data_IF_322902367668
#
_entry.id   IF_322902367668
#
_cell.length_a   1.000
_cell.length_b   1.000
_cell.length_c   1.000
_cell.angle_alpha   90.00
_cell.angle_beta   90.00
_cell.angle_gamma   90.00
#
_symmetry.space_group_name_H-M   'P 1'
#
loop_
_entity.id
_entity.type
_entity.pdbx_description
1 polymer ?
#
# COMPACT_ATOMS: atom_id res chain seq x y z
N UNK A 1 3.41 22.10 15.97
CA UNK A 1 3.98 21.80 14.90
C UNK A 1 2.98 22.48 13.90
N UNK A 2 4.57 23.19 12.69
CA UNK A 2 4.25 23.95 12.05
C UNK A 2 2.92 23.34 10.80
N UNK A 3 2.00 24.01 10.05
CA UNK A 3 0.95 23.48 9.64
C UNK A 3 1.46 22.87 7.98
N UNK A 4 2.65 23.02 8.00
CA UNK A 4 2.89 22.72 6.57
C UNK A 4 3.49 21.24 6.65
N UNK A 5 4.07 21.30 8.19
CA UNK A 5 4.36 19.46 8.64
C UNK A 5 3.78 18.85 9.09
N UNK A 6 2.32 19.66 9.25
CA UNK A 6 0.70 18.65 9.21
C UNK A 6 0.71 18.19 8.07
N UNK A 7 0.39 19.02 7.45
CA UNK A 7 0.11 18.30 5.85
C UNK A 7 1.09 18.09 5.42
N UNK A 8 2.39 17.19 5.28
CA UNK A 8 3.19 16.50 5.15
C UNK A 8 3.45 15.12 5.79
N UNK A 9 2.35 15.08 7.12
CA UNK A 9 2.61 13.83 8.19
C UNK A 9 0.97 13.29 7.32
N UNK A 10 0.58 13.83 7.09
CA UNK A 10 -0.92 13.77 6.58
C UNK A 10 -0.92 12.32 5.36
N UNK A 11 0.26 12.74 4.31
CA UNK A 11 1.05 11.64 3.29
C UNK A 11 0.97 9.79 3.93
N UNK A 12 1.48 10.07 5.31
CA UNK A 12 1.55 9.12 6.30
C UNK A 12 0.30 8.62 6.59
N UNK A 13 -0.95 9.08 6.95
CA UNK A 13 -1.73 9.04 7.59
C UNK A 13 -3.28 8.76 6.23
N UNK A 14 -4.36 8.80 7.06
CA UNK A 14 -5.41 8.22 6.42
C UNK A 14 -6.48 9.38 6.80
N UNK A 15 -6.22 10.48 7.08
CA UNK A 15 -7.26 11.49 7.19
C UNK A 15 -8.08 11.88 5.98
N UNK A 16 -9.15 11.94 5.92
CA UNK A 16 -9.98 12.37 5.55
C UNK A 16 -9.80 13.69 4.35
N UNK A 17 -10.50 13.91 3.25
CA UNK A 17 -10.06 15.16 2.47
C UNK A 17 -10.91 16.27 3.46
N UNK A 18 -11.63 16.03 3.80
CA UNK A 18 -12.77 16.97 4.66
C UNK A 18 -11.69 17.58 5.64
N UNK A 19 -10.43 16.76 6.79
CA UNK A 19 -9.86 17.67 7.65
C UNK A 19 -8.91 17.86 6.74
N UNK A 20 -8.32 17.69 5.91
CA UNK A 20 -7.51 18.15 5.07
C UNK A 20 -7.62 19.24 4.25
N UNK A 21 -8.78 19.52 3.63
CA UNK A 21 -9.53 20.72 3.34
C UNK A 21 -9.19 22.17 4.57
N UNK A 22 -8.99 21.85 5.87
CA UNK A 22 -9.70 22.66 6.47
C UNK A 22 -7.75 23.24 7.12
N UNK A 23 -6.81 22.22 6.63
CA UNK A 23 -5.68 22.06 6.72
C UNK A 23 -4.93 23.04 5.54
N UNK A 24 -5.39 23.27 4.53
CA UNK A 24 -5.42 23.77 3.55
C UNK A 24 -5.74 25.41 3.66
N UNK A 25 -7.23 25.26 4.24
CA UNK A 25 -7.72 26.97 4.61
C UNK A 25 -6.64 27.55 5.40
N UNK A 26 -6.21 26.55 6.25
CA UNK A 26 -5.03 27.19 7.49
C UNK A 26 -3.96 27.96 6.76
N UNK A 27 -3.65 27.21 5.87
CA UNK A 27 -2.28 27.14 5.27
C UNK A 27 -2.57 28.58 4.39
N UNK A 28 -3.12 28.66 3.28
CA UNK A 28 -3.45 29.28 2.41
C UNK A 28 -3.83 30.31 2.47
N UNK A 29 -4.48 30.50 3.68
CA UNK A 29 -5.32 31.67 4.12
C UNK A 29 -5.76 33.32 3.30
N UNK A 30 -5.44 34.08 3.31
CA UNK A 30 -5.65 35.33 2.77
C UNK A 30 -5.13 35.11 1.29
N UNK A 31 -4.45 34.22 0.85
CA UNK A 31 -3.89 34.27 -0.76
C UNK A 31 -5.12 33.04 -1.31
N UNK A 32 -5.87 32.95 -0.70
CA UNK A 32 -7.37 32.34 -1.24
C UNK A 32 -8.07 33.36 -2.14
N UNK A 33 -8.88 33.27 -3.00
CA UNK A 33 -9.93 34.16 -3.54
C UNK A 33 -11.38 33.60 -2.79
N UNK A 34 -12.17 34.79 -3.32
CA UNK A 34 -13.55 34.13 -2.26
C UNK A 34 -13.90 33.29 -2.89
N UNK A 35 -13.79 32.51 -4.39
CA UNK A 35 -14.45 31.36 -4.69
C UNK A 35 -13.74 29.92 -4.26
N UNK A 36 -12.30 30.50 -4.50
CA UNK A 36 -11.28 29.18 -3.77
C UNK A 36 -11.78 28.96 -2.32
N UNK A 37 -11.72 30.09 -1.65
CA UNK A 37 -12.41 29.76 -0.10
C UNK A 37 -13.69 29.22 0.07
N UNK A 38 -14.63 29.77 -0.19
CA UNK A 38 -15.65 28.96 -0.73
C UNK A 38 -15.76 27.68 -0.69
N UNK A 39 -14.78 27.20 -1.80
CA UNK A 39 -14.86 25.82 -2.26
C UNK A 39 -14.33 25.12 -1.04
N UNK A 40 -13.42 25.26 -0.60
CA UNK A 40 -12.55 24.82 0.49
C UNK A 40 -13.50 24.19 1.96
N UNK A 41 -14.20 25.66 2.13
CA UNK A 41 -15.25 25.74 3.36
C UNK A 41 -16.28 24.77 3.22
N UNK A 42 -16.75 24.49 2.00
CA UNK A 42 -17.72 23.98 1.60
C UNK A 42 -17.59 22.00 1.98
N UNK A 43 -15.87 21.93 1.83
CA UNK A 43 -15.13 20.49 1.74
C UNK A 43 -14.97 20.40 3.26
N UNK A 44 -14.48 21.45 3.89
CA UNK A 44 -14.22 21.45 5.47
C UNK A 44 -15.28 21.27 6.42
N UNK A 45 -16.58 22.05 6.33
CA UNK A 45 -17.98 21.45 6.67
C UNK A 45 -18.22 20.18 7.76
N UNK A 46 -17.52 19.33 6.67
CA UNK A 46 -17.78 17.54 7.13
C UNK A 46 -16.33 17.51 8.44
N UNK A 47 -15.12 18.03 8.07
CA UNK A 47 -14.47 18.21 9.31
C UNK A 47 -14.62 18.09 10.61
N UNK A 48 -13.46 17.12 11.19
CA UNK A 48 -13.85 16.51 12.69
C UNK A 48 -13.79 17.88 13.82
N UNK A 49 -13.09 19.34 13.21
CA UNK A 49 -13.31 20.37 13.93
C UNK A 49 -14.09 21.11 13.71
N UNK A 50 -14.77 20.96 12.31
CA UNK A 50 -15.78 22.22 12.35
C UNK A 50 -17.08 21.41 11.95
N UNK A 51 -17.07 19.81 12.05
CA UNK A 51 -18.27 19.25 11.57
C UNK A 51 -19.58 19.58 13.26
N UNK A 52 -20.89 19.28 12.73
CA UNK A 52 -22.18 19.14 13.73
C UNK A 52 -21.78 18.31 14.67
N UNK A 53 -20.91 17.19 13.96
CA UNK A 53 -20.45 15.89 14.50
C UNK A 53 -19.23 15.29 14.17
N UNK A 54 -18.58 15.61 15.98
CA UNK A 54 -17.34 15.84 15.57
C UNK A 54 -16.86 13.98 15.90
N UNK A 55 -17.18 14.02 15.13
CA UNK A 55 -17.04 11.69 15.08
C UNK A 55 -16.88 11.18 13.82
N UNK A 56 -15.61 10.22 13.59
CA UNK A 56 -16.17 9.39 12.36
C UNK A 56 -15.92 7.90 12.60
N UNK A 57 -16.19 6.78 12.38
CA UNK A 57 -16.37 5.39 12.08
C UNK A 57 -14.96 4.91 11.52
N UNK A 58 -14.12 5.99 10.97
CA UNK A 58 -13.29 5.82 10.14
C UNK A 58 -11.84 6.02 10.59
N UNK A 59 -10.70 4.73 10.57
CA UNK A 59 -9.70 4.34 10.52
C UNK A 59 -8.47 5.93 10.06
N UNK A 60 -8.17 6.78 11.00
CA UNK A 60 -7.46 8.19 10.40
C UNK A 60 -5.74 7.67 10.25
N UNK A 61 -5.59 6.92 10.44
CA UNK A 61 -4.08 5.91 10.35
C UNK A 61 -4.36 4.95 9.82
N UNK A 62 -3.08 4.42 8.89
CA UNK A 62 -2.91 3.23 8.92
C UNK A 62 -2.27 2.22 9.58
N UNK A 63 -2.75 0.81 9.88
CA UNK A 63 -2.00 0.34 11.32
C UNK A 63 -0.98 -0.47 10.71
N UNK A 64 -0.30 0.08 11.85
CA UNK A 64 1.33 0.44 11.86
C UNK A 64 2.08 -1.21 12.25
N UNK A 65 3.11 -1.61 11.90
CA UNK A 65 3.50 -3.01 12.46
C UNK A 65 3.77 -2.88 13.29
N UNK A 66 3.87 -4.00 14.48
CA UNK A 66 4.37 -3.61 15.76
C UNK A 66 5.81 -4.54 15.94
N UNK A 67 6.51 -3.85 16.27
CA UNK A 67 8.18 -4.36 16.11
C UNK A 67 8.22 -5.28 17.56
N UNK A 68 9.45 -5.85 16.96
CA UNK A 68 9.66 -7.19 18.25
C UNK A 68 10.20 -6.52 19.39
N UNK A 69 9.81 -5.14 20.06
CA UNK A 69 10.52 -5.31 20.82
C UNK A 69 10.03 -5.90 22.76
N UNK A 70 8.98 -6.13 22.44
CA UNK A 70 8.75 -7.12 23.74
C UNK A 70 9.63 -8.27 23.59
N UNK A 71 10.20 -9.22 22.55
CA UNK A 71 10.86 -10.11 22.51
C UNK A 71 12.29 -9.30 22.51
N UNK A 72 12.96 -8.52 22.22
CA UNK A 72 13.98 -8.14 22.80
C UNK A 72 14.52 -8.02 24.09
N UNK A 73 13.50 -7.04 24.65
CA UNK A 73 13.18 -7.00 25.87
C UNK A 73 13.47 -8.70 26.56
N UNK A 74 12.54 -9.19 26.32
CA UNK A 74 12.50 -10.77 27.03
C UNK A 74 14.22 -11.62 26.89
N UNK A 75 14.34 -10.86 25.45
CA UNK A 75 15.90 -11.30 25.62
C UNK A 75 16.81 -11.46 25.95
N UNK A 76 16.81 -9.92 26.83
CA UNK A 76 17.77 -9.41 27.85
C UNK A 76 17.61 -10.20 28.85
N UNK A 77 16.28 -10.98 29.11
CA UNK A 77 16.06 -11.35 30.86
C UNK A 77 16.75 -12.57 30.32
N UNK A 78 16.91 -13.13 29.12
CA UNK A 78 16.90 -14.95 29.20
C UNK A 78 18.37 -14.96 28.72
N UNK A 79 19.09 -14.41 28.10
CA UNK A 79 20.65 -14.41 27.85
C UNK A 79 21.29 -12.86 28.01
N UNK A 80 22.83 -13.71 28.54
CA UNK A 80 23.33 -12.80 29.35
C UNK A 80 24.22 -11.92 28.45
N UNK A 81 24.36 -12.27 26.96
CA UNK A 81 25.47 -11.34 26.30
C UNK A 81 24.34 -10.42 25.79
N UNK A 82 23.41 -10.06 26.02
CA UNK A 82 22.02 -9.46 24.90
C UNK A 82 22.43 -7.89 25.21
N UNK A 83 22.70 -7.17 24.22
CA UNK A 83 22.39 -5.73 24.54
C UNK A 83 21.15 -5.43 24.45
N UNK A 84 21.05 -3.86 25.31
CA UNK A 84 20.03 -3.13 24.91
C UNK A 84 20.03 -2.51 24.03
N UNK A 85 18.93 -2.52 23.09
CA UNK A 85 18.53 -1.68 22.37
C UNK A 85 17.37 -0.84 22.35
N UNK A 86 17.44 0.41 22.17
CA UNK A 86 16.25 1.44 22.02
C UNK A 86 15.05 0.94 21.14
N UNK A 87 13.73 2.27 21.00
CA UNK A 87 12.96 1.64 20.55
C UNK A 87 12.89 1.82 19.06
N UNK A 88 14.09 2.21 18.51
CA UNK A 88 14.46 2.89 17.14
C UNK A 88 15.26 1.30 16.52
N UNK A 89 16.17 0.75 17.09
CA UNK A 89 17.01 -0.20 16.72
C UNK A 89 15.77 -1.37 16.66
N UNK A 90 14.81 -1.93 17.57
CA UNK A 90 14.08 -2.76 18.20
C UNK A 90 12.92 -2.45 16.43
N UNK A 91 12.91 -1.52 16.00
CA UNK A 91 11.92 -1.16 15.16
C UNK A 91 13.04 -1.74 13.63
N UNK A 92 14.14 -1.64 13.88
CA UNK A 92 15.16 -1.93 12.54
C UNK A 92 15.56 -3.33 12.60
N UNK A 93 14.56 -4.56 11.44
CA UNK A 93 15.07 -5.79 10.87
C UNK A 93 16.26 -6.16 10.83
N UNK A 94 17.37 -5.42 10.29
CA UNK A 94 18.67 -5.88 10.83
C UNK A 94 19.59 -5.69 12.16
N UNK A 95 19.49 -4.66 12.91
CA UNK A 95 19.61 -5.08 14.10
C UNK A 95 18.66 -6.05 14.95
N UNK A 96 17.63 -6.28 14.92
CA UNK A 96 17.15 -7.23 15.40
C UNK A 96 17.65 -8.56 14.77
N UNK A 97 17.68 -8.85 13.47
CA UNK A 97 18.75 -9.94 12.77
C UNK A 97 19.75 -10.03 13.70
N UNK A 98 20.83 -9.14 13.58
CA UNK A 98 21.91 -8.98 13.86
C UNK A 98 22.24 -9.37 15.64
N UNK A 99 21.08 -9.23 16.71
CA UNK A 99 20.65 -9.25 18.08
C UNK A 99 20.38 -11.32 18.03
N UNK A 100 19.52 -11.49 17.13
CA UNK A 100 19.14 -12.98 16.95
C UNK A 100 20.18 -13.75 16.79
N UNK A 101 21.54 -13.31 15.84
CA UNK A 101 22.44 -13.76 15.40
C UNK A 101 23.48 -14.22 16.57
N UNK A 102 23.55 -13.40 17.09
CA UNK A 102 24.31 -12.69 18.29
C UNK A 102 24.05 -14.05 19.71
N UNK A 103 22.87 -13.91 19.67
CA UNK A 103 21.86 -14.79 21.18
C UNK A 103 22.19 -16.43 20.53
N UNK A 104 21.98 -16.93 19.13
CA UNK A 104 21.89 -18.11 18.31
C UNK A 104 23.74 -18.86 19.26
N UNK A 105 24.53 -17.79 18.94
CA UNK A 105 26.27 -18.02 19.47
C UNK A 105 25.93 -18.45 20.72
N UNK A 106 25.46 -18.18 21.73
CA UNK A 106 25.33 -18.51 23.07
C UNK A 106 25.28 -19.51 23.14
N UNK A 107 23.81 -20.22 22.79
CA UNK A 107 23.49 -21.77 22.66
C UNK A 107 23.77 -22.50 21.14
N UNK A 108 25.16 -22.26 20.36
CA UNK A 108 25.02 -22.63 18.93
C UNK A 108 24.16 -23.22 18.24
N UNK A 109 23.11 -22.45 17.91
CA UNK A 109 22.19 -22.71 17.19
C UNK A 109 22.36 -22.43 16.10
N UNK A 110 22.15 -22.66 14.86
CA UNK A 110 22.74 -22.21 13.86
C UNK A 110 21.30 -21.07 13.05
N UNK A 111 21.36 -20.23 12.49
CA UNK A 111 19.84 -18.99 12.41
C UNK A 111 18.58 -20.01 11.40
N UNK A 112 18.22 -19.68 11.88
CA UNK A 112 17.08 -21.21 10.71
C UNK A 112 16.78 -22.27 10.72
N UNK A 113 18.07 -22.70 11.57
CA UNK A 113 17.81 -24.41 12.26
C UNK A 113 16.98 -24.40 13.49
N UNK A 114 15.68 -24.62 13.19
CA UNK A 114 14.48 -24.02 13.82
C UNK A 114 13.73 -25.72 14.38
N UNK A 115 14.00 -26.52 13.88
CA UNK A 115 13.65 -28.05 14.15
C UNK A 115 14.17 -28.75 15.64
N UNK A 116 12.78 -29.05 16.06
CA UNK A 116 12.92 -29.55 17.20
C UNK A 116 13.54 -30.97 17.92
N UNK A 117 13.66 -31.58 16.45
CA UNK A 117 14.04 -33.12 16.41
C UNK A 117 15.62 -33.01 15.84
N UNK A 118 15.61 -32.31 14.93
CA UNK A 118 17.13 -32.20 14.25
C UNK A 118 17.81 -31.68 14.61
N UNK A 119 17.47 -30.02 15.08
CA UNK A 119 18.60 -29.00 15.06
C UNK A 119 19.06 -28.91 16.49
N UNK A 120 17.96 -29.67 17.51
CA UNK A 120 18.12 -29.25 19.23
C UNK A 120 19.39 -30.31 19.58
N UNK A 121 20.31 -29.59 20.11
CA UNK A 121 21.43 -30.75 20.82
C UNK A 121 20.57 -31.77 22.03
N UNK A 122 21.06 -32.91 21.80
CA UNK A 122 21.50 -33.45 22.89
C UNK A 122 22.15 -33.52 23.84
N UNK A 123 21.88 -34.44 25.24
CA UNK A 123 22.71 -34.54 26.06
C UNK A 123 24.20 -34.76 25.79
N UNK A 124 24.51 -35.57 24.82
CA UNK A 124 25.61 -35.50 24.50
C UNK A 124 26.74 -34.40 24.30
N UNK A 125 25.81 -33.98 22.50
CA UNK A 125 26.07 -32.95 21.82
C UNK A 125 26.19 -31.48 22.45
N UNK A 126 25.55 -31.28 23.56
CA UNK A 126 25.63 -30.16 25.01
C UNK A 126 26.59 -30.82 25.60
N UNK A 127 27.44 -31.54 26.31
CA UNK A 127 28.34 -32.13 26.81
C UNK A 127 29.69 -31.85 25.66
N UNK A 128 29.71 -32.27 24.76
CA UNK A 128 30.70 -32.14 23.32
C UNK A 128 31.08 -30.66 23.30
N UNK A 129 29.92 -29.77 23.03
CA UNK A 129 29.64 -28.49 23.06
C UNK A 129 30.56 -27.50 23.93
N UNK A 130 30.70 -28.25 25.10
CA UNK A 130 31.00 -27.46 26.70
C UNK A 130 29.86 -26.51 26.99
N UNK A 131 28.69 -26.76 27.05
CA UNK A 131 27.71 -26.06 27.31
C UNK A 131 27.49 -26.95 28.61
N UNK A 132 27.47 -25.41 29.66
CA UNK A 132 27.37 -25.92 31.49
C UNK A 132 25.86 -25.01 31.74
N UNK A 133 25.08 -25.65 30.35
CA UNK A 133 23.81 -25.67 30.88
C UNK A 133 22.38 -26.72 31.17
N UNK A 134 21.77 -26.44 31.86
CA UNK A 134 20.49 -27.48 32.17
C UNK A 134 19.55 -27.93 30.70
N UNK A 135 19.25 -29.13 30.44
CA UNK A 135 18.31 -29.55 29.46
C UNK A 135 17.34 -28.55 29.37
N UNK A 136 16.49 -27.98 30.37
CA UNK A 136 15.49 -27.06 30.73
C UNK A 136 15.77 -25.74 30.68
N UNK A 137 16.99 -25.38 30.47
CA UNK A 137 17.26 -23.94 30.09
C UNK A 137 17.49 -23.49 28.84
N UNK A 138 18.46 -25.05 27.81
CA UNK A 138 18.82 -24.95 26.50
C UNK A 138 17.10 -24.69 26.03
N UNK A 139 16.60 -25.32 26.07
CA UNK A 139 15.15 -25.44 25.23
C UNK A 139 14.36 -24.38 25.70
N UNK A 140 14.79 -23.79 26.48
CA UNK A 140 13.72 -22.41 26.73
C UNK A 140 14.20 -21.29 25.56
N UNK A 141 15.93 -21.68 25.85
CA UNK A 141 16.44 -20.06 24.63
C UNK A 141 16.44 -21.01 23.21
N UNK A 142 16.85 -21.63 22.84
CA UNK A 142 16.21 -22.27 21.77
C UNK A 142 14.62 -21.84 20.86
N UNK A 143 13.51 -22.37 22.06
CA UNK A 143 12.06 -22.15 21.44
C UNK A 143 11.90 -20.52 21.22
N UNK A 144 12.68 -19.93 22.35
CA UNK A 144 12.74 -18.69 22.43
C UNK A 144 12.95 -17.61 21.16
N UNK A 145 14.44 -18.41 20.88
CA UNK A 145 14.89 -17.85 19.41
C UNK A 145 13.98 -18.49 18.14
N UNK A 146 13.65 -19.42 18.01
CA UNK A 146 12.54 -19.87 16.87
C UNK A 146 11.72 -19.20 16.83
N UNK A 147 11.23 -18.35 18.06
CA UNK A 147 9.50 -18.11 17.75
C UNK A 147 10.19 -16.48 17.63
N UNK A 148 11.18 -15.80 18.15
CA UNK A 148 11.76 -14.65 18.06
C UNK A 148 12.20 -14.23 16.57
N UNK A 149 12.76 -15.47 15.66
CA UNK A 149 13.01 -15.39 14.12
C UNK A 149 11.75 -14.90 13.64
N UNK A 150 10.77 -16.50 13.61
CA UNK A 150 9.25 -16.00 13.22
C UNK A 150 9.07 -15.13 13.43
N UNK A 151 8.90 -14.41 14.54
CA UNK A 151 8.30 -13.04 14.67
C UNK A 151 8.74 -12.24 13.89
N UNK A 152 10.28 -12.33 13.90
CA UNK A 152 10.49 -11.28 12.72
C UNK A 152 10.99 -11.43 11.73
N UNK A 153 10.57 -12.25 10.85
CA UNK A 153 9.68 -12.97 9.72
C UNK A 153 8.45 -11.96 9.65
N UNK A 154 7.46 -12.11 10.09
CA UNK A 154 6.20 -12.20 10.12
C UNK A 154 6.35 -10.32 9.95
N UNK A 155 7.01 -9.71 11.60
CA UNK A 155 7.76 -8.36 11.19
C UNK A 155 7.96 -7.79 9.76
N UNK A 156 8.90 -8.29 9.06
CA UNK A 156 9.15 -7.67 7.73
C UNK A 156 7.71 -7.81 6.88
N UNK A 157 7.51 -9.08 6.86
CA UNK A 157 6.36 -9.00 5.94
C UNK A 157 5.47 -7.77 6.30
N UNK A 158 5.12 -7.44 7.29
CA UNK A 158 4.11 -6.42 7.67
C UNK A 158 4.29 -5.37 7.16
N UNK A 159 5.71 -5.00 7.83
CA UNK A 159 6.05 -3.89 7.15
C UNK A 159 6.09 -3.51 5.39
N UNK A 160 6.73 -4.54 4.65
CA UNK A 160 6.20 -4.71 3.52
C UNK A 160 4.81 -4.50 2.88
N UNK A 161 4.15 -5.39 3.89
CA UNK A 161 2.18 -5.19 3.45
C UNK A 161 2.01 -3.85 3.92
N UNK A 162 2.51 -2.80 4.98
CA UNK A 162 2.12 -2.07 5.30
C UNK A 162 2.59 -0.87 3.71
N UNK A 163 3.86 -0.78 3.69
CA UNK A 163 4.40 -0.06 2.06
C UNK A 163 3.10 -0.03 1.10
N UNK A 164 2.84 -1.16 0.70
CA UNK A 164 2.46 -1.72 -0.65
C UNK A 164 0.78 -1.15 0.06
N UNK A 165 0.47 -1.15 1.18
CA UNK A 165 -1.04 -0.63 1.23
C UNK A 165 -1.24 0.57 1.05
N UNK A 166 -0.30 1.53 1.28
CA UNK A 166 0.37 2.84 1.17
C UNK A 166 0.04 3.11 -0.45
N UNK A 167 1.03 2.58 -1.15
CA UNK A 167 1.59 2.49 -2.71
C UNK A 167 0.36 1.99 -3.41
N UNK A 168 -0.36 1.22 -2.66
CA UNK A 168 -2.01 0.72 -3.32
C UNK A 168 -2.71 1.55 -3.81
N UNK A 169 -2.80 2.80 -2.47
CA UNK A 169 -3.84 3.99 -2.67
C UNK A 169 -3.08 5.15 -3.03
N UNK A 170 -1.70 5.46 -3.14
CA UNK A 170 -1.36 6.76 -3.20
C UNK A 170 -0.26 7.17 -3.68
N UNK A 171 0.03 5.44 -4.97
CA UNK A 171 1.37 5.66 -5.41
C UNK A 171 2.52 6.03 -4.79
N UNK A 172 3.22 6.95 -5.04
CA UNK A 172 4.85 6.94 -4.60
C UNK A 172 4.33 7.97 -3.35
N UNK A 173 3.45 8.44 -2.90
CA UNK A 173 3.34 9.58 -2.08
C UNK A 173 4.47 9.53 -0.71
N UNK A 174 4.30 8.35 -0.11
CA UNK A 174 5.23 7.79 1.13
C UNK A 174 6.87 8.07 0.67
N UNK A 175 7.11 8.12 -0.24
CA UNK A 175 8.56 8.90 -0.99
C UNK A 175 9.15 9.91 -1.66
N UNK A 176 8.23 11.09 -1.42
CA UNK A 176 8.06 12.51 -1.50
C UNK A 176 8.90 12.83 0.00
N UNK A 177 10.17 13.42 -0.73
CA UNK A 177 10.75 14.19 0.22
C UNK A 177 10.19 15.31 0.92
N UNK A 178 10.59 15.91 2.17
CA UNK A 178 9.96 17.20 3.08
C UNK A 178 10.13 18.35 2.06
N UNK A 179 11.69 18.04 1.62
CA UNK A 179 12.02 19.47 0.66
C UNK A 179 11.43 19.92 -0.21
N UNK A 180 10.81 18.73 -1.47
CA UNK A 180 10.31 18.44 -2.60
C UNK A 180 8.43 18.77 -2.69
N UNK A 181 8.13 18.42 -1.11
CA UNK A 181 6.88 18.73 -0.85
C UNK A 181 6.64 20.37 -0.35
N UNK A 182 7.76 20.60 0.55
CA UNK A 182 7.76 22.22 0.82
C UNK A 182 7.94 23.02 -0.25
N UNK A 183 7.88 22.90 -1.74
CA UNK A 183 9.08 23.95 -2.43
C UNK A 183 8.05 25.03 -2.11
N UNK A 184 6.71 25.06 -2.51
CA UNK A 184 5.50 25.68 -2.20
C UNK A 184 4.76 25.45 -1.20
N UNK A 185 4.09 26.47 -0.83
CA UNK A 185 2.39 25.99 0.14
C UNK A 185 1.59 25.57 -0.71
N UNK A 186 1.15 25.83 -2.35
CA UNK A 186 0.31 25.25 -3.23
C UNK A 186 0.66 23.79 -3.75
N UNK A 187 2.17 23.39 -3.70
CA UNK A 187 2.57 22.27 -3.85
C UNK A 187 2.05 21.12 -2.66
N UNK A 188 2.38 21.68 -1.51
CA UNK A 188 1.94 20.90 -0.43
C UNK A 188 0.67 20.81 -0.40
N UNK A 189 -0.55 21.42 -0.61
CA UNK A 189 -1.75 21.78 -0.71
C UNK A 189 -2.33 20.38 -1.21
N UNK A 190 -1.91 20.68 -2.68
CA UNK A 190 -1.91 19.63 -3.99
C UNK A 190 -2.29 18.38 -4.02
N UNK A 191 -0.85 17.95 -3.21
CA UNK A 191 -0.56 16.59 -2.66
C UNK A 191 -0.98 16.29 -1.87
N UNK A 192 -1.11 16.98 -0.40
CA UNK A 192 -1.97 16.53 0.95
C UNK A 192 -3.27 16.32 0.46
N UNK A 193 -3.87 16.88 -0.63
CA UNK A 193 -5.17 17.15 -0.84
C UNK A 193 -5.54 15.57 -1.68
N UNK A 194 -4.97 15.63 -2.89
CA UNK A 194 -4.84 14.56 -3.66
C UNK A 194 -4.45 13.03 -2.81
N UNK A 195 -3.62 13.22 -2.01
CA UNK A 195 -3.62 12.00 -1.28
C UNK A 195 -4.66 11.36 -0.01
N UNK A 196 -5.12 12.42 0.70
CA UNK A 196 -6.56 12.38 0.99
C UNK A 196 -7.46 11.64 0.21
N UNK A 197 -7.92 11.93 -0.91
CA UNK A 197 -8.33 11.57 -1.94
C UNK A 197 -8.28 9.82 -2.32
N UNK A 198 -7.24 10.07 -2.90
CA UNK A 198 -6.66 8.69 -2.94
C UNK A 198 -6.98 7.73 -2.00
N UNK A 199 -6.53 8.36 -0.88
CA UNK A 199 -6.69 6.88 0.39
C UNK A 199 -8.15 6.59 1.14
N UNK A 200 -9.15 7.37 0.37
CA UNK A 200 -10.40 7.20 0.69
C UNK A 200 -10.36 5.72 0.75
N UNK A 201 -11.41 4.97 1.50
CA UNK A 201 -11.94 3.69 1.48
C UNK A 201 -12.80 3.61 0.26
N UNK A 202 -12.72 2.14 -0.20
CA UNK A 202 -13.32 1.54 -1.42
C UNK A 202 -14.50 1.39 -0.80
N UNK A 203 -16.12 2.08 -1.37
CA UNK A 203 -16.94 1.08 -1.28
C UNK A 203 -17.50 -0.10 -2.03
N UNK A 204 -18.16 -1.14 -1.39
CA UNK A 204 -18.63 -1.93 -2.11
C UNK A 204 -19.62 -1.73 -2.74
N UNK A 205 -19.49 -1.33 -4.04
CA UNK A 205 -21.06 -1.53 -4.79
C UNK A 205 -20.51 -2.17 -6.23
N UNK A 206 -21.56 -2.46 -6.66
CA UNK A 206 -21.68 -2.95 -8.21
C UNK A 206 -21.64 -2.07 -8.95
N UNK A 207 -21.75 -0.47 -8.96
CA UNK A 207 -21.10 0.42 -10.14
C UNK A 207 -19.56 0.56 -9.71
N UNK A 208 -19.29 1.82 -10.73
CA UNK A 208 -18.27 2.48 -11.18
C UNK A 208 -17.45 2.38 -9.54
N UNK A 209 -16.13 2.73 -9.31
CA UNK A 209 -15.71 3.41 -8.09
C UNK A 209 -15.58 5.33 -8.20
N UNK A 210 -15.44 5.65 -7.40
CA UNK A 210 -15.51 7.28 -7.33
C UNK A 210 -13.91 8.08 -7.92
N UNK A 211 -13.66 8.87 -8.37
CA UNK A 211 -12.53 9.20 -9.04
C UNK A 211 -11.82 10.18 -7.85
N UNK A 212 -10.79 9.85 -7.80
CA UNK A 212 -9.83 10.66 -6.72
C UNK A 212 -9.97 12.40 -6.97
N UNK A 213 -9.43 12.54 -8.46
CA UNK A 213 -9.29 13.82 -8.97
C UNK A 213 -10.97 14.38 -9.21
N UNK A 214 -10.42 15.80 -8.21
CA UNK A 214 -12.12 16.62 -8.09
C UNK A 214 -11.79 18.10 -8.64
N UNK A 215 -12.76 18.95 -8.45
CA UNK A 215 -12.76 20.05 -8.79
C UNK A 215 -11.61 20.86 -7.73
N UNK A 216 -11.49 20.30 -6.27
CA UNK A 216 -10.59 21.02 -5.25
C UNK A 216 -9.55 20.46 -6.11
N UNK A 217 -8.62 19.49 -6.43
CA UNK A 217 -7.51 19.36 -6.82
C UNK A 217 -7.61 19.66 -8.19
N UNK A 218 -8.16 19.93 -9.14
CA UNK A 218 -8.26 20.92 -10.17
C UNK A 218 -7.96 22.36 -9.69
N UNK A 219 -8.73 23.09 -9.36
CA UNK A 219 -8.17 24.47 -8.29
C UNK A 219 -6.58 24.54 -7.92
N UNK A 220 -6.63 23.32 -6.68
CA UNK A 220 -5.38 23.47 -6.52
C UNK A 220 -3.78 23.46 -7.01
N UNK A 221 -4.16 22.54 -8.50
CA UNK A 221 -3.52 22.09 -9.72
C UNK A 221 -3.37 23.48 -10.35
N UNK A 222 -3.88 24.48 -10.87
CA UNK A 222 -3.98 25.67 -11.38
C UNK A 222 -3.35 26.67 -10.73
N UNK A 223 -3.34 26.63 -9.08
CA UNK A 223 -2.37 27.41 -8.38
C UNK A 223 -1.12 26.93 -8.45
N UNK A 224 -0.62 25.89 -8.69
CA UNK A 224 0.53 25.04 -8.97
C UNK A 224 1.20 25.75 -10.29
N UNK A 225 0.10 25.62 -11.37
CA UNK A 225 0.86 26.11 -12.54
C UNK A 225 1.18 27.21 -12.63
N UNK A 226 0.61 28.43 -11.50
CA UNK A 226 0.73 29.67 -11.77
C UNK A 226 2.29 30.43 -11.09
N UNK A 227 3.06 29.31 -9.99
CA UNK A 227 3.84 29.67 -9.65
C UNK A 227 4.79 28.20 -9.59
N UNK A 228 5.04 27.55 -10.69
CA UNK A 228 5.62 26.45 -11.24
C UNK A 228 7.13 26.32 -10.55
N UNK A 229 7.38 25.34 -9.58
CA UNK A 229 8.84 25.10 -9.45
C UNK A 229 9.20 23.32 -10.10
N UNK A 230 10.30 23.37 -9.81
CA UNK A 230 11.00 21.63 -11.12
C UNK A 230 10.83 20.57 -9.65
N UNK A 231 11.07 21.32 -8.38
CA UNK A 231 10.94 20.30 -7.48
C UNK A 231 9.67 19.79 -6.66
N UNK A 232 8.52 21.20 -7.25
CA UNK A 232 7.13 20.72 -7.09
C UNK A 232 6.50 19.74 -8.21
N UNK A 233 6.54 19.90 -9.00
CA UNK A 233 6.43 18.77 -9.92
C UNK A 233 6.85 17.40 -10.35
N UNK A 234 8.06 17.42 -9.85
CA UNK A 234 9.11 16.03 -9.45
C UNK A 234 8.08 15.17 -8.33
N UNK A 235 7.78 16.03 -7.10
CA UNK A 235 6.58 15.86 -5.83
C UNK A 235 5.69 15.30 -6.48
N UNK A 236 4.65 16.01 -7.38
CA UNK A 236 3.65 15.68 -7.63
C UNK A 236 3.62 14.29 -8.47
N UNK A 237 4.47 14.40 -9.33
CA UNK A 237 4.55 12.76 -10.24
C UNK A 237 5.08 11.77 -9.48
N UNK A 238 5.17 11.93 -8.73
CA UNK A 238 5.55 10.45 -7.61
C UNK A 238 4.05 9.96 -7.21
N UNK A 239 2.80 10.91 -7.52
CA UNK A 239 1.44 10.54 -7.09
C UNK A 239 0.82 10.43 -8.78
N UNK A 240 1.03 11.17 -9.29
CA UNK A 240 0.47 11.66 -10.73
C UNK A 240 1.29 11.53 -11.70
N UNK A 241 1.92 10.76 -12.15
CA UNK A 241 2.63 11.03 -12.60
C UNK A 241 2.10 10.58 -14.83
N UNK A 242 0.90 11.23 -14.57
CA UNK A 242 0.24 11.22 -15.55
C UNK A 242 0.90 12.79 -16.95
N UNK A 243 0.79 12.24 -18.03
CA UNK A 243 1.39 12.93 -18.87
C UNK A 243 1.59 14.66 -19.15
N UNK A 244 -0.05 14.71 -18.57
CA UNK A 244 0.51 16.80 -17.96
C UNK A 244 1.13 17.19 -16.67
N UNK A 245 1.76 16.00 -16.01
CA UNK A 245 2.92 16.21 -14.94
C UNK A 245 3.94 16.64 -15.91
N UNK A 246 3.90 14.81 -16.19
CA UNK A 246 5.67 14.80 -16.37
C UNK A 246 6.25 15.43 -17.77
N UNK A 247 5.18 16.22 -18.30
CA UNK A 247 6.18 17.02 -19.22
C UNK A 247 6.65 18.32 -18.15
N UNK A 248 7.00 18.67 -17.46
CA UNK A 248 7.32 19.46 -16.45
C UNK A 248 8.69 18.92 -16.03
N UNK A 249 8.72 17.88 -15.80
CA UNK A 249 10.26 17.36 -15.70
C UNK A 249 11.30 17.17 -16.67
N UNK A 250 12.42 17.34 -16.17
CA UNK A 250 13.64 17.15 -16.69
C UNK A 250 14.25 15.99 -17.54
N UNK A 251 14.70 15.39 -18.45
CA UNK A 251 15.06 14.10 -18.57
C UNK A 251 15.85 12.90 -17.19
N UNK A 252 16.61 13.89 -16.03
CA UNK A 252 17.01 13.13 -15.26
C UNK A 252 15.70 12.87 -14.27
N UNK A 253 15.06 14.00 -13.98
CA UNK A 253 13.94 13.63 -13.09
C UNK A 253 12.81 12.36 -13.12
N UNK A 254 12.86 12.30 -14.81
CA UNK A 254 12.01 11.79 -15.52
C UNK A 254 12.95 10.29 -15.25
N UNK A 255 13.62 9.90 -15.26
CA UNK A 255 14.40 8.68 -15.99
C UNK A 255 14.56 8.14 -14.10
N UNK A 256 15.08 8.97 -12.79
CA UNK A 256 14.73 8.83 -11.58
C UNK A 256 13.35 8.37 -10.81
N UNK A 257 12.34 9.14 -11.42
CA UNK A 257 11.09 8.50 -11.28
C UNK A 257 10.77 7.25 -11.72
N UNK A 258 10.99 6.63 -13.53
CA UNK A 258 11.07 5.96 -13.80
C UNK A 258 11.85 4.20 -12.95
N UNK A 259 12.91 4.76 -12.57
CA UNK A 259 13.73 3.42 -12.23
C UNK A 259 12.99 3.25 -10.86
N UNK A 260 12.22 4.48 -9.78
CA UNK A 260 12.27 3.97 -8.76
C UNK A 260 10.76 3.44 -8.90
N UNK A 261 10.08 3.58 -10.00
CA UNK A 261 9.01 2.56 -10.28
C UNK A 261 9.10 1.51 -10.54
N UNK A 262 10.13 0.95 -10.89
CA UNK A 262 10.81 -0.25 -11.69
C UNK A 262 11.49 -0.81 -10.47
N UNK A 263 12.16 -0.18 -9.71
CA UNK A 263 12.38 -0.63 -7.97
C UNK A 263 11.25 -0.97 -7.44
N UNK A 264 10.24 -0.50 -7.20
CA UNK A 264 9.29 -0.59 -6.63
C UNK A 264 8.51 -2.09 -7.32
N UNK A 265 8.53 -2.28 -8.48
CA UNK A 265 7.86 -3.36 -8.85
C UNK A 265 8.73 -4.77 -9.18
N UNK A 266 10.02 -4.74 -9.16
CA UNK A 266 11.12 -5.77 -9.04
C UNK A 266 10.70 -6.38 -7.03
N UNK A 267 10.82 -5.35 -6.40
CA UNK A 267 10.50 -5.52 -4.85
C UNK A 267 8.71 -6.14 -5.09
N UNK A 268 7.53 -5.95 -5.81
CA UNK A 268 6.32 -6.62 -5.41
C UNK A 268 6.47 -7.70 -6.02
N UNK A 269 7.23 -8.15 -6.97
CA UNK A 269 6.96 -9.29 -8.11
C UNK A 269 7.62 -10.75 -6.94
N UNK A 270 8.75 -10.54 -6.27
CA UNK A 270 9.46 -11.35 -5.32
C UNK A 270 8.18 -11.83 -4.34
N UNK A 271 7.61 -10.80 -3.71
CA UNK A 271 6.42 -10.53 -3.07
C UNK A 271 5.42 -11.23 -3.36
N UNK A 272 4.87 -10.82 -4.33
CA UNK A 272 3.68 -11.90 -5.27
C UNK A 272 4.05 -13.01 -5.43
N UNK A 273 5.07 -13.17 -6.11
CA UNK A 273 5.35 -14.34 -5.96
C UNK A 273 5.04 -15.50 -4.95
N UNK A 274 6.04 -14.46 -3.65
CA UNK A 274 5.32 -15.71 -2.50
C UNK A 274 4.84 -16.10 -1.92
N UNK A 275 3.70 -14.95 -1.80
CA UNK A 275 2.40 -15.03 -1.24
C UNK A 275 1.87 -15.96 -2.13
N UNK A 276 1.78 -15.67 -3.65
CA UNK A 276 0.98 -16.75 -4.16
C UNK A 276 1.61 -18.56 -4.65
N UNK A 277 2.58 -18.32 -3.75
CA UNK A 277 3.16 -20.19 -3.56
C UNK A 277 2.41 -20.44 -2.43
N UNK A 278 2.63 -19.66 -1.00
CA UNK A 278 1.93 -19.91 -0.29
C UNK A 278 0.83 -20.06 0.25
N UNK A 279 -0.14 -19.77 -0.94
CA UNK A 279 -1.64 -19.80 -0.70
C UNK A 279 -2.38 -20.88 -2.05
N UNK A 280 -3.42 -21.25 -2.18
CA UNK A 280 -3.98 -22.25 -2.96
C UNK A 280 -4.97 -21.06 -3.52
N UNK A 281 -4.74 -20.19 -4.22
CA UNK A 281 -6.06 -19.08 -5.17
C UNK A 281 -6.43 -19.57 -6.22
N UNK A 282 -7.65 -19.60 -6.42
CA UNK A 282 -8.15 -19.90 -7.50
C UNK A 282 -8.09 -18.77 -8.98
N UNK A 283 -7.25 -19.03 -10.00
CA UNK A 283 -7.01 -18.39 -10.48
C UNK A 283 -7.82 -17.51 -11.76
N UNK A 284 -8.59 -18.40 -11.74
CA UNK A 284 -9.85 -18.25 -12.47
C UNK A 284 -10.99 -17.83 -12.59
N UNK A 285 -10.92 -17.34 -11.05
CA UNK A 285 -12.26 -16.96 -10.32
C UNK A 285 -11.84 -15.73 -9.26
N UNK A 286 -10.65 -15.81 -9.12
CA UNK A 286 -9.99 -14.65 -7.83
C UNK A 286 -11.16 -14.77 -6.94
N UNK A 287 -11.81 -15.79 -6.21
CA UNK A 287 -12.41 -15.24 -5.20
C UNK A 287 -12.11 -15.94 -3.78
N UNK A 288 -12.11 -15.04 -2.69
CA UNK A 288 -11.40 -15.36 -1.46
C UNK A 288 -12.12 -16.70 -0.99
N UNK A 289 -11.29 -17.54 -0.73
CA UNK A 289 -11.23 -18.77 0.31
C UNK A 289 -11.13 -18.88 1.62
N UNK A 290 -11.55 -20.09 2.47
CA UNK A 290 -11.12 -19.84 3.93
C UNK A 290 -9.71 -20.26 4.00
N UNK A 291 -8.55 -19.80 4.81
CA UNK A 291 -7.16 -19.68 4.64
C UNK A 291 -6.33 -19.34 4.01
N UNK A 292 -7.32 -18.17 3.13
CA UNK A 292 -6.36 -17.15 2.37
C UNK A 292 -6.06 -15.85 2.79
N UNK A 293 -4.47 -15.82 2.43
CA UNK A 293 -4.35 -14.44 2.92
C UNK A 293 -4.08 -13.06 1.96
N UNK A 294 -5.72 -13.06 1.73
CA UNK A 294 -6.55 -11.95 0.93
C UNK A 294 -5.98 -10.45 1.34
N UNK A 295 -5.79 -10.36 2.52
CA UNK A 295 -5.31 -9.14 2.93
C UNK A 295 -4.05 -8.74 2.38
N UNK A 296 -2.80 -9.00 2.74
CA UNK A 296 -1.39 -9.33 2.07
C UNK A 296 -1.37 -9.31 0.19
N UNK A 297 -2.53 -9.99 0.32
CA UNK A 297 -2.42 -10.21 -1.52
C UNK A 297 -3.34 -9.41 -1.91
N UNK A 298 -4.22 -8.57 -1.66
CA UNK A 298 -5.17 -7.31 -2.27
C UNK A 298 -4.33 -5.94 -2.23
N UNK A 299 -3.39 -5.90 -0.95
CA UNK A 299 -2.07 -4.75 -0.72
C UNK A 299 -1.13 -5.07 -1.66
N UNK A 300 -0.75 -6.28 -2.19
CA UNK A 300 0.34 -6.19 -3.16
C UNK A 300 -0.16 -6.04 -4.59
N UNK A 301 -1.36 -6.40 -4.71
CA UNK A 301 -1.83 -6.56 -6.15
C UNK A 301 -2.51 -5.00 -6.22
N UNK A 302 -2.85 -4.18 -5.07
CA UNK A 302 -2.80 -2.76 -5.32
C UNK A 302 -1.51 -2.13 -5.36
N UNK A 303 -0.77 -2.44 -5.32
CA UNK A 303 0.51 -1.94 -4.95
C UNK A 303 0.97 -1.89 -6.25
N UNK A 304 0.94 -2.99 -6.98
CA UNK A 304 1.98 -3.73 -8.37
C UNK A 304 0.92 -2.61 -9.13
N UNK A 305 -0.31 -2.77 -8.99
CA UNK A 305 -1.25 -2.13 -10.20
C UNK A 305 -0.82 -0.36 -10.50
N UNK A 306 -0.83 -0.03 -9.08
CA UNK A 306 0.03 1.35 -8.98
C UNK A 306 1.34 1.56 -9.48
N UNK A 307 1.92 0.99 -9.13
CA UNK A 307 3.42 1.17 -9.45
C UNK A 307 3.87 1.02 -10.76
N UNK A 308 2.90 -0.19 -11.80
CA UNK A 308 2.97 -0.46 -13.03
C UNK A 308 2.19 0.52 -13.96
N UNK A 309 1.04 1.41 -13.25
CA UNK A 309 0.61 2.76 -14.05
C UNK A 309 1.73 4.02 -14.15
N UNK A 310 2.19 4.18 -13.26
CA UNK A 310 3.43 4.75 -12.72
C UNK A 310 4.59 4.53 -13.75
N UNK A 311 4.85 3.15 -13.97
CA UNK A 311 6.15 2.62 -15.06
C UNK A 311 5.92 3.06 -16.20
N UNK A 312 4.41 2.41 -16.58
CA UNK A 312 3.52 3.07 -18.39
C UNK A 312 3.44 4.23 -18.46
N UNK A 313 3.35 4.82 -17.51
CA UNK A 313 3.36 6.86 -17.80
C UNK A 313 4.51 7.45 -18.32
N UNK A 314 5.21 6.97 -17.44
CA UNK A 314 6.72 7.70 -17.90
C UNK A 314 7.66 6.40 -18.77
N UNK A 315 7.11 5.53 -19.15
CA UNK A 315 7.59 4.72 -20.65
C UNK A 315 7.25 5.58 -21.55
N UNK A 316 5.97 6.12 -21.99
CA UNK A 316 5.08 6.39 -22.95
C UNK A 316 6.00 8.03 -23.00
N UNK A 317 6.08 8.27 -21.94
CA UNK A 317 6.79 10.00 -22.16
C UNK A 317 8.50 10.02 -22.51
N UNK A 318 9.05 9.00 -22.04
CA UNK A 318 10.58 8.60 -22.17
C UNK A 318 10.43 8.37 -23.60
N UNK A 319 9.91 8.15 -24.27
CA UNK A 319 9.75 7.22 -25.96
C UNK A 319 9.97 5.65 -25.50
N UNK A 320 10.23 5.31 -24.92
CA UNK A 320 10.70 3.76 -24.34
C UNK A 320 9.56 3.02 -24.87
N UNK A 321 8.24 3.37 -25.51
CA UNK A 321 7.19 2.02 -25.88
C UNK A 321 7.39 0.80 -26.36
N UNK A 322 8.93 0.71 -26.80
CA UNK A 322 9.59 -0.71 -27.69
C UNK A 322 9.77 -1.70 -26.69
N UNK A 323 10.14 -0.75 -25.36
CA UNK A 323 10.14 -2.35 -24.35
C UNK A 323 8.91 -2.01 -23.93
N UNK A 324 8.05 -1.36 -23.78
CA UNK A 324 6.57 -2.25 -23.07
C UNK A 324 5.96 -3.10 -24.61
N UNK A 325 5.93 -2.90 -25.63
CA UNK A 325 6.25 -3.75 -26.69
C UNK A 325 5.79 -5.11 -26.63
N UNK A 326 7.85 -5.08 -26.32
CA UNK A 326 8.27 -6.16 -26.10
C UNK A 326 8.40 -7.19 -24.72
N UNK A 327 8.31 -6.29 -23.31
CA UNK A 327 7.75 -6.88 -22.12
C UNK A 327 6.46 -5.94 -21.42
N UNK A 328 5.44 -6.80 -22.07
CA UNK A 328 4.21 -5.84 -21.20
C UNK A 328 3.35 -6.48 -20.18
N UNK A 329 4.34 -5.60 -19.02
CA UNK A 329 3.62 -6.40 -17.64
C UNK A 329 2.31 -6.68 -16.92
N UNK A 330 1.90 -7.15 -17.03
CA UNK A 330 0.27 -7.59 -16.78
C UNK A 330 -0.34 -7.05 -15.57
N UNK A 331 -1.49 -6.45 -15.28
CA UNK A 331 -1.61 -6.15 -14.22
C UNK A 331 -2.11 -7.25 -13.12
N UNK A 332 -2.44 -6.98 -11.84
CA UNK A 332 -2.45 -8.11 -10.80
C UNK A 332 -3.77 -8.01 -10.34
N UNK A 333 -4.37 -9.21 -10.30
CA UNK A 333 -5.92 -8.62 -9.94
C UNK A 333 -6.31 -9.19 -8.32
N UNK A 334 -7.15 -8.48 -7.47
CA UNK A 334 -7.32 -8.85 -5.98
C UNK A 334 -8.42 -9.76 -6.23
N UNK A 335 -8.39 -10.48 -4.90
CA UNK A 335 -9.50 -11.58 -4.12
C UNK A 335 -10.86 -10.69 -4.11
N UNK A 336 -11.76 -11.18 -4.82
CA UNK A 336 -13.11 -10.49 -4.67
C UNK A 336 -13.82 -11.46 -3.10
N UNK A 337 -14.35 -11.06 -1.98
CA UNK A 337 -14.90 -11.64 -1.11
C UNK A 337 -16.04 -12.33 -1.83
N UNK A 338 -16.50 -13.55 -1.44
CA UNK A 338 -17.66 -14.45 -2.12
C UNK A 338 -19.00 -13.81 -2.03
N UNK A 339 -19.00 -12.71 -0.70
CA UNK A 339 -20.38 -12.60 -0.20
C UNK A 339 -20.62 -11.51 -1.48
N UNK A 340 -19.72 -10.55 -1.83
CA UNK A 340 -19.84 -9.58 -3.08
C UNK A 340 -19.52 -10.45 -4.53
N UNK A 341 -19.03 -11.78 -4.48
CA UNK A 341 -19.49 -12.36 -5.71
C UNK A 341 -20.54 -12.66 -6.21
N UNK A 342 -21.25 -13.29 -4.46
CA UNK A 342 -22.86 -13.88 -4.65
C UNK A 342 -23.60 -12.18 -5.04
N UNK A 343 -23.40 -11.92 -4.48
CA UNK A 343 -24.79 -10.47 -5.05
C UNK A 343 -24.57 -10.06 -6.22
N UNK A 344 -23.34 -9.49 -6.73
CA UNK A 344 -23.17 -9.78 -8.01
C UNK A 344 -23.94 -10.94 -9.34
N UNK A 345 -23.74 -11.97 -9.09
CA UNK A 345 -24.31 -13.25 -9.20
C UNK A 345 -26.04 -12.95 -9.46
N UNK A 346 -26.76 -12.33 -7.96
CA UNK A 346 -27.84 -12.39 -7.95
C UNK A 346 -28.31 -11.53 -8.30
N UNK A 347 -27.56 -10.63 -8.77
CA UNK A 347 -27.97 -9.55 -9.76
C UNK A 347 -28.12 -9.56 -11.13
N UNK A 348 -27.86 -10.89 -11.96
CA UNK A 348 -27.59 -11.38 -13.04
C UNK A 348 -26.40 -10.85 -13.92
N UNK A 349 -25.47 -10.33 -12.78
CA UNK A 349 -24.30 -9.91 -13.24
C UNK A 349 -23.29 -11.19 -13.46
N UNK A 350 -21.82 -11.50 -13.38
CA UNK A 350 -20.83 -12.06 -13.35
C UNK A 350 -19.73 -11.51 -12.62
N UNK A 351 -18.47 -12.76 -12.62
CA UNK A 351 -17.15 -11.77 -12.94
C UNK A 351 -16.66 -10.83 -13.53
N UNK A 352 -15.73 -9.92 -12.84
CA UNK A 352 -15.33 -8.54 -13.72
C UNK A 352 -14.43 -9.38 -14.80
N UNK A 353 -14.28 -8.65 -16.54
CA UNK A 353 -14.09 -9.36 -17.02
C UNK A 353 -12.76 -9.54 -17.76
N UNK A 354 -12.11 -8.70 -16.70
CA UNK A 354 -10.36 -8.93 -15.93
C UNK A 354 -9.92 -10.04 -15.81
N UNK A 355 -10.44 -10.86 -15.11
CA UNK A 355 -10.62 -12.06 -14.23
C UNK A 355 -10.18 -13.23 -15.34
N UNK A 356 -10.44 -12.96 -16.68
CA UNK A 356 -10.32 -14.04 -17.40
C UNK A 356 -9.46 -13.89 -18.01
N UNK A 357 -9.11 -12.25 -18.75
CA UNK A 357 -7.76 -11.51 -18.98
C UNK A 357 -6.80 -12.01 -18.27
N UNK A 358 -6.58 -11.50 -16.35
CA UNK A 358 -5.73 -12.58 -15.84
C UNK A 358 -5.39 -13.61 -15.85
N UNK A 359 -6.67 -14.68 -16.15
CA UNK A 359 -6.34 -15.85 -15.88
C UNK A 359 -5.78 -16.97 -17.41
N UNK A 360 -5.70 -15.97 -18.10
CA UNK A 360 -5.22 -16.46 -19.69
C UNK A 360 -3.85 -15.79 -19.92
N UNK A 361 -3.42 -15.03 -19.04
CA UNK A 361 -1.93 -14.18 -18.98
C UNK A 361 -0.83 -14.92 -18.18
N UNK A 362 0.86 -14.70 -18.76
CA UNK A 362 1.73 -15.44 -17.69
C UNK A 362 1.44 -14.32 -16.52
N UNK A 363 1.83 -15.25 -15.37
CA UNK A 363 1.46 -13.94 -14.19
C UNK A 363 2.73 -12.64 -13.97
N UNK A 364 2.58 -11.87 -13.94
CA UNK A 364 3.77 -10.29 -14.35
C UNK A 364 4.56 -10.57 -13.42
N UNK A 365 5.04 -11.45 -12.43
CA UNK A 365 6.31 -11.68 -11.87
C UNK A 365 6.87 -12.59 -12.53
N UNK A 366 6.49 -13.27 -13.65
CA UNK A 366 7.27 -14.60 -14.62
C UNK A 366 7.72 -13.60 -15.17
N UNK A 367 7.03 -12.77 -16.47
CA UNK A 367 6.93 -11.76 -17.18
C UNK A 367 8.49 -10.94 -16.56
N UNK A 368 7.96 -10.62 -15.85
CA UNK A 368 9.29 -9.43 -14.98
C UNK A 368 10.42 -9.90 -14.92
N UNK A 369 10.22 -11.26 -14.49
CA UNK A 369 11.92 -12.01 -14.14
C UNK A 369 12.37 -12.72 -15.57
N UNK A 370 11.75 -12.50 -16.62
CA UNK A 370 12.29 -13.60 -18.28
C UNK A 370 12.05 -15.00 -18.06
N UNK A 371 11.29 -15.16 -16.49
CA UNK A 371 10.49 -16.71 -16.73
C UNK A 371 9.45 -16.94 -18.18
N UNK A 372 8.65 -15.99 -18.37
CA UNK A 372 7.61 -15.85 -19.50
C UNK A 372 7.94 -15.00 -20.12
N UNK A 373 7.60 -14.90 -21.42
CA UNK A 373 7.32 -13.98 -22.46
C UNK A 373 5.77 -13.45 -22.64
N UNK A 374 5.79 -11.96 -22.38
CA UNK A 374 4.32 -11.71 -22.73
C UNK A 374 4.50 -10.27 -24.05
N UNK A 375 4.60 -10.09 -24.52
CA UNK A 375 4.00 -9.11 -25.48
C UNK A 375 3.13 -8.06 -25.36
N UNK A 376 2.76 -6.81 -25.83
CA UNK A 376 1.61 -6.12 -25.65
C UNK A 376 0.47 -6.57 -26.61
N UNK A 377 1.16 -7.53 -27.79
CA UNK A 377 0.03 -7.93 -29.12
C UNK A 377 -0.51 -9.12 -28.15
N UNK A 378 -0.05 -9.58 -27.12
CA UNK A 378 -0.24 -11.04 -26.26
C UNK A 378 -1.80 -10.43 -25.39
N UNK A 379 -1.50 -9.36 -24.88
CA UNK A 379 -2.09 -8.62 -24.08
C UNK A 379 -3.57 -8.43 -24.57
N UNK A 380 -2.86 -7.93 -25.96
CA UNK A 380 -4.57 -7.42 -26.71
C UNK A 380 -5.21 -8.30 -27.02
N UNK A 381 -4.79 -9.25 -27.58
CA UNK A 381 -5.02 -10.75 -28.47
C UNK A 381 -6.47 -11.06 -26.91
N UNK A 382 -5.51 -11.58 -25.43
CA UNK A 382 -6.43 -11.87 -24.89
C UNK A 382 -7.87 -10.90 -24.31
N UNK A 383 -7.37 -9.29 -24.39
CA UNK A 383 -8.25 -8.32 -23.97
C UNK A 383 -9.58 -8.62 -24.91
N UNK A 384 -9.25 -8.57 -26.30
CA UNK A 384 -10.03 -8.93 -27.13
C UNK A 384 -10.94 -9.71 -27.16
N UNK A 385 -10.13 -11.41 -27.18
CA UNK A 385 -10.92 -12.36 -26.49
C UNK A 385 -11.94 -12.62 -25.42
N UNK A 386 -11.92 -12.02 -24.65
CA UNK A 386 -13.28 -11.57 -23.57
C UNK A 386 -13.69 -10.31 -23.49
N UNK A 387 -13.46 -9.56 -24.79
CA UNK A 387 -14.57 -8.01 -24.99
C UNK A 387 -13.80 -7.24 -24.03
N UNK A 388 -12.37 -7.04 -23.28
CA UNK A 388 -12.19 -6.07 -22.96
C UNK A 388 -11.20 -4.97 -23.69
N UNK A 389 -11.65 -3.68 -23.61
CA UNK A 389 -10.74 -2.58 -24.37
C UNK A 389 -9.62 -2.47 -23.15
N UNK A 390 -8.29 -3.18 -23.77
CA UNK A 390 -7.38 -2.80 -23.10
C UNK A 390 -6.56 -1.46 -22.91
N UNK A 391 -7.09 -0.45 -23.60
CA UNK A 391 -6.29 0.65 -23.21
C UNK A 391 -7.50 1.26 -22.24
N UNK A 392 -8.70 1.26 -22.13
CA UNK A 392 -9.54 2.13 -21.29
C UNK A 392 -9.51 1.45 -20.11
N UNK A 393 -9.22 -0.03 -19.83
CA UNK A 393 -8.96 -0.89 -18.80
C UNK A 393 -7.66 -1.11 -18.13
N UNK A 394 -6.49 -0.10 -18.79
CA UNK A 394 -5.22 -0.08 -18.52
C UNK A 394 -4.50 -1.55 -18.71
N UNK A 395 -4.57 -1.98 -19.28
CA UNK A 395 -3.97 -3.71 -19.35
C UNK A 395 -2.60 -3.23 -19.96
N UNK A 396 -2.14 -2.30 -21.57
CA UNK A 396 -1.27 -2.07 -21.99
C UNK A 396 -0.77 -0.26 -22.00
N UNK A 397 -1.57 0.41 -21.32
CA UNK A 397 -1.45 1.67 -21.27
C UNK A 397 -1.61 2.54 -20.32
N UNK A 398 -0.76 3.88 -20.11
CA UNK A 398 -1.42 4.35 -19.05
C UNK A 398 -2.81 5.09 -18.96
N UNK A 399 -3.16 5.66 -17.92
CA UNK A 399 -4.91 6.11 -18.37
C UNK A 399 -4.51 7.55 -18.61
N UNK A 400 -5.60 7.38 -19.74
CA UNK A 400 -5.89 8.54 -21.00
C UNK A 400 -6.93 9.56 -19.85
N UNK A 401 -6.68 10.85 -20.27
CA UNK A 401 -8.11 12.04 -19.98
C UNK A 401 -8.29 12.38 -18.47
N UNK A 402 -7.39 13.07 -17.79
CA UNK A 402 -7.57 13.28 -16.25
C UNK A 402 -8.92 14.52 -16.63
N UNK A 403 -9.97 14.03 -15.64
CA UNK A 403 -11.14 14.82 -15.36
C UNK A 403 -11.67 14.83 -14.24
N UNK A 404 -11.86 16.29 -13.77
CA UNK A 404 -12.26 16.66 -12.70
C UNK A 404 -13.79 15.88 -12.16
N UNK A 405 -14.00 15.31 -11.26
CA UNK A 405 -15.55 15.24 -10.77
C UNK A 405 -15.63 16.35 -9.51
N UNK A 406 -17.27 16.35 -9.41
CA UNK A 406 -17.60 17.06 -8.21
C UNK A 406 -16.93 16.37 -6.88
N UNK A 407 -16.54 17.66 -5.92
CA UNK A 407 -16.24 16.74 -4.82
C UNK A 407 -17.82 16.37 -3.78
N UNK A 408 -16.97 15.12 -3.73
CA UNK A 408 -18.23 13.92 -2.61
C UNK A 408 -17.77 13.75 -1.14
N UNK A 409 -18.49 14.13 -0.19
CA UNK A 409 -17.77 14.07 1.29
C UNK A 409 -17.63 12.60 1.47
N UNK A 410 -16.71 12.19 2.92
CA UNK A 410 -16.58 10.83 2.09
C UNK A 410 -17.62 10.18 3.21
N UNK A 411 -18.11 8.96 2.69
CA UNK A 411 -18.93 8.36 3.68
C UNK A 411 -18.34 7.57 4.72
N UNK A 412 -19.08 7.33 6.01
CA UNK A 412 -19.17 6.84 6.51
C UNK A 412 -19.46 4.86 6.08
N UNK A 413 -18.70 4.27 6.79
CA UNK A 413 -18.72 3.01 6.20
C UNK A 413 -18.68 1.84 7.12
N UNK A 414 -19.07 0.74 6.85
CA UNK A 414 -19.22 -0.46 8.19
C UNK A 414 -18.85 -1.80 6.90
N UNK A 415 -17.47 -1.96 7.23
CA UNK A 415 -16.94 -3.25 5.69
C UNK A 415 -17.49 -3.09 4.40
N UNK A 416 -17.47 -1.82 4.12
CA UNK A 416 -17.18 -1.40 2.31
C UNK A 416 -19.00 -0.84 2.11
N UNK A 417 -19.63 -1.02 3.35
CA UNK A 417 -21.20 -0.57 2.85
C UNK A 417 -21.78 0.68 3.77
N UNK A 418 -22.11 1.86 2.70
CA UNK A 418 -22.09 2.86 2.90
C UNK A 418 -23.35 3.27 4.55
N UNK A 419 -23.03 3.62 5.28
CA UNK A 419 -23.77 4.41 6.30
C UNK A 419 -24.31 5.91 6.55
N UNK A 420 -25.53 6.22 6.89
CA UNK A 420 -25.45 7.82 6.28
C UNK A 420 -24.98 8.24 7.82
N UNK A 421 -24.90 7.75 9.42
CA UNK A 421 -24.19 8.30 10.19
C UNK A 421 -23.36 7.74 11.10
N UNK A 422 -22.36 8.39 11.48
CA UNK A 422 -21.38 7.72 12.21
C UNK A 422 -21.25 7.01 13.56
N UNK A 423 -22.20 7.30 14.13
CA UNK A 423 -22.88 6.85 15.27
C UNK A 423 -23.45 5.44 15.02
N UNK A 424 -24.18 5.44 13.75
CA UNK A 424 -24.91 4.20 13.67
C UNK A 424 -23.68 3.17 13.41
N UNK A 425 -22.74 3.67 12.13
CA UNK A 425 -21.72 2.94 11.79
C UNK A 425 -20.80 2.35 12.96
N UNK A 426 -20.78 3.00 13.92
CA UNK A 426 -20.17 2.59 15.23
C UNK A 426 -20.61 1.41 16.02
N UNK A 427 -22.11 1.92 16.43
CA UNK A 427 -22.78 1.12 16.94
C UNK A 427 -22.98 -0.50 16.02
N UNK A 428 -22.92 -0.34 14.95
CA UNK A 428 -22.98 -1.81 13.85
C UNK A 428 -21.40 -2.41 13.76
N UNK A 429 -20.83 -1.79 13.70
CA UNK A 429 -19.51 -2.36 13.85
C UNK A 429 -19.19 -3.29 15.06
N UNK A 430 -19.37 -2.23 16.45
CA UNK A 430 -19.15 -2.97 17.49
C UNK A 430 -20.19 -4.06 18.04
N UNK A 431 -21.47 -4.19 16.89
CA UNK A 431 -21.98 -5.37 16.81
C UNK A 431 -21.33 -6.62 16.18
N UNK A 432 -20.47 -6.20 15.37
CA UNK A 432 -20.09 -7.44 14.84
C UNK A 432 -20.75 -7.76 13.43
N UNK A 433 -21.47 -6.60 12.97
CA UNK A 433 -22.54 -6.97 11.56
C UNK A 433 -21.84 -6.48 9.78
N UNK A 434 -21.58 -7.26 9.52
CA UNK A 434 -21.25 -7.57 8.04
C UNK A 434 -19.89 -8.15 8.17
N UNK A 435 -18.99 -8.72 9.58
CA UNK A 435 -18.00 -8.67 9.96
C UNK A 435 -17.46 -10.28 8.80
N UNK A 436 -18.47 -10.61 8.74
CA UNK A 436 -18.24 -11.83 8.21
C UNK A 436 -18.44 -13.20 9.22
N UNK A 437 -18.09 -12.50 10.59
CA UNK A 437 -18.66 -13.62 11.73
C UNK A 437 -19.72 -14.30 12.26
N UNK A 438 -20.74 -13.64 11.42
CA UNK A 438 -21.77 -14.72 11.47
C UNK A 438 -22.71 -15.16 10.46
N UNK A 439 -21.98 -15.81 9.43
CA UNK A 439 -22.10 -16.21 8.24
C UNK A 439 -21.70 -17.59 7.87
#
# INVERSE_FOLDING_TARGET
MDNLARLFSSLQARLRPEDVAELILTQLGDSLTPVETALLRQAATGSLKSGLVQMTSMMQEFRQPIAPEKQVVKAGELFAGAPVLDSIDCSDIQQVRQLIEQLSVEIQKAPGSNNFIADRFSRAQRQQAGMDISKRRYNKLFRFLQRFESKLATYQLETQKYQATRMAKSGLAMMIRYEDFASTPDVACFIAWLSARLNRRSVFTNQAQDRAFDQIGEMLLARVQQAPTSAGWYAIAHIMPDRDIVKHLDDRQKLSLFTLYLAQLNELAGLLQLIWQRNTFNRQTMIVKRGDDSSTWNALAGAWNSARQGWLALAVVLGMEEMVEQMCLGKVLRLMAGDVAAWHYQTGGGLEPDTQVWAHLPLPWEVFSGASSCTKADVQRVCEQFGVDPYNKGWIGPRRNRQAVAFVPTPELVHGVVVDKPEIALILRKAGYFSGKGG
#
